data_IF_270856033050
#
_entry.id   IF_270856033050
#
_cell.length_a   1.000
_cell.length_b   1.000
_cell.length_c   1.000
_cell.angle_alpha   90.00
_cell.angle_beta   90.00
_cell.angle_gamma   90.00
#
_symmetry.space_group_name_H-M   'P 1'
#
loop_
_entity.id
_entity.type
_entity.pdbx_description
1 polymer ?
#
# COMPACT_ATOMS: atom_id res chain seq x y z
N UNK A 1 18.07 -1.41 39.34
CA UNK A 1 18.47 -2.07 37.42
C UNK A 1 17.88 -2.39 36.66
N UNK A 2 16.87 -3.14 37.59
CA UNK A 2 15.47 -3.33 35.99
C UNK A 2 15.26 -2.02 35.62
N UNK A 3 14.49 -0.59 36.14
CA UNK A 3 14.49 0.55 35.65
C UNK A 3 15.54 0.80 34.83
N UNK A 4 16.84 1.19 35.04
CA UNK A 4 17.83 1.32 34.07
C UNK A 4 17.99 0.63 32.91
N UNK A 5 17.64 -0.87 32.69
CA UNK A 5 17.35 -1.36 31.48
C UNK A 5 16.18 -1.05 30.72
N UNK A 6 15.06 -1.05 31.17
CA UNK A 6 14.17 -0.52 30.43
C UNK A 6 14.20 1.06 29.96
N UNK A 7 14.55 1.97 30.62
CA UNK A 7 14.83 3.20 30.28
C UNK A 7 15.98 3.19 29.08
N UNK A 8 16.77 2.43 29.49
CA UNK A 8 18.22 2.58 28.10
C UNK A 8 17.33 1.83 26.71
N UNK A 9 16.44 0.86 26.74
CA UNK A 9 15.93 0.39 25.65
C UNK A 9 14.43 1.23 25.38
N UNK A 10 14.76 2.39 26.11
CA UNK A 10 13.31 3.31 25.59
C UNK A 10 14.20 4.56 25.09
N UNK A 11 15.32 4.71 25.34
CA UNK A 11 15.85 6.27 25.05
C UNK A 11 16.81 5.39 23.36
N UNK A 12 17.22 4.13 22.89
CA UNK A 12 17.56 3.66 22.03
C UNK A 12 16.40 3.60 21.16
N UNK A 13 16.26 4.64 20.84
CA UNK A 13 15.32 5.33 19.52
C UNK A 13 15.77 4.49 18.68
N UNK A 14 15.62 3.78 18.52
CA UNK A 14 15.46 2.54 16.74
C UNK A 14 16.49 2.71 15.90
N UNK A 15 17.91 2.86 16.36
CA UNK A 15 18.94 2.62 15.31
C UNK A 15 18.93 1.96 13.76
N UNK A 16 17.53 1.29 13.64
CA UNK A 16 17.77 0.92 12.67
C UNK A 16 17.08 1.46 11.62
N UNK A 17 18.12 1.31 10.04
CA UNK A 17 17.43 1.91 9.06
C UNK A 17 16.01 1.46 8.68
N UNK A 18 15.84 2.43 7.37
CA UNK A 18 14.38 2.20 7.21
C UNK A 18 14.00 1.04 6.51
N UNK A 19 14.64 0.58 5.69
CA UNK A 19 15.10 -1.05 5.04
C UNK A 19 14.93 -1.95 6.30
N UNK A 20 15.77 -1.77 7.18
CA UNK A 20 15.62 -2.78 8.55
C UNK A 20 14.51 -2.87 9.12
N UNK A 21 13.76 -1.83 9.17
CA UNK A 21 12.36 -1.79 10.00
C UNK A 21 11.55 -2.73 9.21
N UNK A 22 11.30 -2.18 7.63
CA UNK A 22 10.63 -2.82 6.69
C UNK A 22 11.11 -4.29 6.58
N UNK A 23 12.24 -4.79 7.37
CA UNK A 23 12.41 -6.39 6.52
C UNK A 23 12.26 -6.51 8.07
N UNK A 24 11.99 -6.41 8.84
CA UNK A 24 11.87 -6.87 10.10
C UNK A 24 10.43 -7.13 10.33
N UNK A 25 9.09 -6.03 10.33
CA UNK A 25 8.14 -5.66 9.95
C UNK A 25 7.21 -6.65 9.24
N UNK A 26 8.47 -6.76 7.97
CA UNK A 26 7.39 -7.50 6.54
C UNK A 26 7.80 -9.40 7.50
N UNK A 27 8.96 -9.86 7.83
CA UNK A 27 9.19 -10.80 8.47
C UNK A 27 7.63 -11.56 9.64
N UNK A 28 7.43 -10.56 10.32
CA UNK A 28 6.80 -10.78 11.15
C UNK A 28 5.49 -10.65 10.77
N UNK A 29 4.98 -10.02 9.69
CA UNK A 29 4.27 -10.04 9.37
C UNK A 29 2.98 -8.74 9.79
N UNK A 30 3.89 -8.09 10.41
CA UNK A 30 3.33 -6.44 10.82
C UNK A 30 2.50 -5.67 10.40
N UNK A 31 1.08 -5.50 10.55
CA UNK A 31 0.46 -4.40 9.96
C UNK A 31 -0.07 -3.01 10.77
N UNK A 32 -0.58 -1.84 10.02
CA UNK A 32 -1.47 -0.42 11.05
C UNK A 32 -2.56 -1.85 11.57
N UNK A 33 -2.81 -1.34 12.47
CA UNK A 33 -4.26 -1.48 13.12
C UNK A 33 -5.48 -1.73 12.36
N UNK A 34 -5.76 -0.54 11.64
CA UNK A 34 -7.19 -0.66 10.59
C UNK A 34 -6.79 -0.91 9.49
N UNK A 35 -5.38 -1.85 9.45
CA UNK A 35 -5.09 -2.49 7.87
C UNK A 35 -5.95 -3.38 7.20
N UNK A 36 -6.46 -3.95 7.23
CA UNK A 36 -7.57 -4.99 7.12
C UNK A 36 -8.57 -4.09 6.51
N UNK A 37 -9.31 -3.41 7.61
CA UNK A 37 -10.62 -2.58 7.28
C UNK A 37 -10.58 -1.87 5.77
N UNK A 38 -8.65 -1.05 5.69
CA UNK A 38 -8.65 -0.33 4.54
C UNK A 38 -8.43 -1.45 3.99
N UNK A 39 -8.39 -2.20 3.18
CA UNK A 39 -7.89 -3.20 2.25
C UNK A 39 -9.72 -3.93 1.93
N UNK A 40 -10.64 -3.86 2.79
CA UNK A 40 -11.89 -3.88 2.12
C UNK A 40 -12.00 -2.43 1.90
N UNK A 41 -12.25 -1.68 2.31
CA UNK A 41 -12.55 -0.28 1.10
C UNK A 41 -12.11 -0.39 0.31
N UNK A 42 -10.61 -0.54 0.31
CA UNK A 42 -10.07 -0.62 -1.28
C UNK A 42 -10.97 -1.62 -2.20
N UNK A 43 -11.16 -2.40 -1.75
CA UNK A 43 -11.87 -3.87 -2.44
C UNK A 43 -13.28 -3.17 -3.06
N UNK A 44 -14.00 -2.55 -1.87
CA UNK A 44 -15.25 -1.59 -2.36
C UNK A 44 -15.48 -0.72 -3.26
N UNK A 45 -14.24 -0.28 -3.63
CA UNK A 45 -13.82 0.92 -4.55
C UNK A 45 -13.36 0.30 -6.09
N UNK A 46 -12.74 -0.90 -6.14
CA UNK A 46 -12.53 -1.64 -6.91
C UNK A 46 -13.06 -2.65 -7.77
N UNK A 47 -13.97 -2.30 -8.75
CA UNK A 47 -14.92 -3.52 -8.99
C UNK A 47 -14.16 -4.82 -10.04
N UNK A 48 -13.14 -5.03 -10.18
CA UNK A 48 -12.16 -5.25 -10.55
C UNK A 48 -11.21 -6.82 -9.73
N UNK A 49 -11.50 -5.84 -8.80
CA UNK A 49 -10.84 -6.77 -7.60
C UNK A 49 -9.32 -6.18 -7.57
N UNK A 50 -7.98 -6.90 -6.46
CA UNK A 50 -6.86 -6.48 -6.28
C UNK A 50 -6.00 -7.76 -6.73
N UNK A 51 -4.87 -7.43 -7.29
CA UNK A 51 -4.29 -7.95 -8.29
C UNK A 51 -2.30 -7.70 -7.11
N UNK A 52 -1.80 -8.83 -6.63
CA UNK A 52 -0.70 -8.89 -6.52
C UNK A 52 0.15 -10.29 -6.23
N UNK A 53 1.31 -9.93 -6.88
CA UNK A 53 2.24 -10.93 -6.68
C UNK A 53 1.64 -12.32 -7.63
N UNK A 54 0.87 -12.40 -8.43
CA UNK A 54 0.11 -13.28 -9.38
C UNK A 54 -1.31 -13.65 -8.42
N UNK A 55 -1.30 -13.26 -7.33
CA UNK A 55 -2.83 -13.47 -6.89
C UNK A 55 -3.64 -12.56 -7.15
N UNK A 56 -5.10 -12.59 -7.24
CA UNK A 56 -6.06 -12.23 -7.71
C UNK A 56 -7.50 -12.51 -6.43
N UNK A 57 -7.40 -10.79 -5.77
CA UNK A 57 -8.46 -10.81 -5.14
C UNK A 57 -9.92 -10.25 -5.26
N UNK A 58 -10.70 -11.39 -6.05
CA UNK A 58 -12.13 -10.19 -6.76
C UNK A 58 -12.97 -9.65 -5.36
N UNK A 59 -13.51 -8.50 -6.11
CA UNK A 59 -14.43 -7.97 -5.22
C UNK A 59 -15.94 -8.86 -5.26
N UNK A 60 -16.39 -9.55 -6.00
CA UNK A 60 -17.20 -10.37 -5.55
C UNK A 60 -16.88 -11.96 -6.49
N UNK A 61 -17.14 -12.49 -5.23
CA UNK A 61 -18.05 -12.83 -4.56
C UNK A 61 -17.87 -12.43 -2.77
N UNK A 62 -16.27 -11.94 -2.83
CA UNK A 62 -15.76 -11.58 -1.69
C UNK A 62 -16.87 -10.41 -0.79
N UNK A 63 -17.44 -9.64 -1.33
CA UNK A 63 -18.17 -8.50 -0.39
C UNK A 63 -19.28 -9.29 0.04
N UNK A 64 -19.99 -10.30 -1.28
CA UNK A 64 -21.16 -10.79 -0.71
C UNK A 64 -21.01 -11.67 -0.01
N UNK A 65 -19.81 -12.37 -0.25
CA UNK A 65 -19.76 -13.61 1.12
C UNK A 65 -19.51 -13.41 2.18
N UNK A 66 -18.64 -12.25 2.54
CA UNK A 66 -18.31 -12.17 3.62
C UNK A 66 -18.52 -10.92 4.41
N UNK A 67 -17.66 -10.61 5.39
CA UNK A 67 -17.99 -9.30 5.91
C UNK A 67 -16.91 -8.31 6.58
N UNK A 68 -16.13 -7.11 6.94
CA UNK A 68 -15.03 -6.49 6.84
C UNK A 68 -14.49 -7.15 8.62
N UNK A 69 -15.52 -7.78 9.47
CA UNK A 69 -15.12 -7.98 10.74
C UNK A 69 -14.69 -9.62 10.86
N UNK A 70 -15.03 -10.30 9.63
CA UNK A 70 -15.01 -11.43 10.10
C UNK A 70 -13.37 -11.74 9.48
N UNK A 71 -12.95 -13.07 10.51
CA UNK A 71 -11.75 -13.63 10.04
C UNK A 71 -11.15 -13.94 8.94
N UNK A 72 -11.86 -14.99 7.81
CA UNK A 72 -12.16 -14.87 6.88
C UNK A 72 -11.38 -13.84 5.15
N UNK A 73 -11.85 -12.78 5.73
CA UNK A 73 -11.47 -12.07 4.67
C UNK A 73 -10.07 -11.41 4.97
N UNK A 74 -9.66 -11.26 6.66
CA UNK A 74 -8.39 -11.32 7.02
C UNK A 74 -7.24 -12.18 6.57
N UNK A 75 -8.12 -13.39 6.52
CA UNK A 75 -7.00 -14.35 6.18
C UNK A 75 -6.87 -14.95 4.74
N UNK A 76 -7.58 -14.19 3.56
CA UNK A 76 -7.58 -14.34 2.21
C UNK A 76 -6.81 -13.06 1.70
N UNK A 77 -6.74 -11.35 2.91
CA UNK A 77 -5.63 -10.58 2.50
C UNK A 77 -4.38 -10.97 2.72
N UNK A 78 -4.08 -12.32 4.37
CA UNK A 78 -2.77 -12.74 4.39
C UNK A 78 -2.25 -13.75 3.56
N UNK A 79 -3.41 -14.42 3.10
CA UNK A 79 -2.97 -15.44 1.81
C UNK A 79 -2.16 -14.34 0.56
N UNK A 80 -2.97 -13.24 0.13
CA UNK A 80 -2.46 -12.45 -1.17
C UNK A 80 -0.94 -12.03 -0.71
N UNK A 81 -0.98 -11.70 0.62
CA UNK A 81 0.54 -11.32 1.47
C UNK A 81 1.54 -12.24 1.06
N UNK A 82 1.27 -13.48 1.46
CA UNK A 82 1.99 -14.83 1.72
C UNK A 82 2.75 -14.94 0.39
N UNK A 83 2.54 -14.22 -0.80
CA UNK A 83 2.96 -15.00 -2.27
C UNK A 83 4.13 -13.92 -1.88
N UNK A 84 4.24 -12.73 -1.90
CA UNK A 84 5.48 -12.01 -1.60
C UNK A 84 6.49 -12.73 -0.90
N UNK A 85 8.02 -13.12 -1.30
CA UNK A 85 8.64 -13.67 -0.67
C UNK A 85 9.41 -12.57 -0.12
N UNK A 86 10.14 -11.33 -0.41
CA UNK A 86 10.86 -10.33 -0.10
C UNK A 86 10.19 -9.69 1.24
N UNK A 87 10.21 -9.39 2.28
CA UNK A 87 9.98 -9.18 3.27
C UNK A 87 9.69 -7.75 3.53
N UNK A 88 10.88 -6.95 2.61
CA UNK A 88 11.08 -5.12 2.36
C UNK A 88 9.55 -4.97 1.62
N UNK A 89 9.83 -5.94 0.62
CA UNK A 89 8.69 -5.65 -0.33
C UNK A 89 7.44 -5.97 0.38
N UNK A 90 7.07 -6.78 1.07
CA UNK A 90 5.71 -6.62 1.87
C UNK A 90 5.16 -5.73 2.00
N UNK A 91 6.55 -5.21 3.13
CA UNK A 91 5.94 -3.44 3.85
C UNK A 91 5.93 -2.54 3.05
N UNK A 92 6.40 -2.48 1.99
CA UNK A 92 6.20 -1.62 0.77
C UNK A 92 4.83 -1.57 0.24
N UNK A 93 4.55 -2.98 0.12
CA UNK A 93 3.25 -3.60 -0.36
C UNK A 93 1.96 -3.03 1.04
N UNK A 94 2.27 -3.06 2.17
CA UNK A 94 1.32 -2.70 3.02
C UNK A 94 1.07 -1.41 3.40
N UNK A 95 2.54 -0.57 3.13
CA UNK A 95 2.68 0.87 3.16
C UNK A 95 1.70 1.66 1.60
N UNK A 96 1.68 1.23 0.44
CA UNK A 96 0.95 1.36 -0.66
C UNK A 96 -0.07 1.33 -0.24
N UNK A 97 -0.66 0.18 0.33
CA UNK A 97 -2.57 -0.40 0.26
C UNK A 97 -2.77 0.92 1.54
N UNK A 98 -1.84 1.48 2.29
CA UNK A 98 -2.48 2.63 3.52
C UNK A 98 -2.81 3.81 2.48
N UNK A 99 -1.82 4.16 1.09
CA UNK A 99 -1.56 5.47 0.65
C UNK A 99 -3.26 5.10 -0.56
N UNK A 100 -3.33 4.13 -1.20
CA UNK A 100 -4.55 3.94 -2.35
C UNK A 100 -5.62 3.82 -1.03
N UNK A 101 -5.99 3.29 -0.13
CA UNK A 101 -7.03 3.77 0.64
C UNK A 101 -7.42 5.06 1.70
N UNK A 102 -6.18 5.87 1.60
CA UNK A 102 -5.96 7.22 2.24
C UNK A 102 -6.38 8.29 0.52
N UNK A 103 -6.47 7.37 -0.53
CA UNK A 103 -6.61 8.44 -1.64
C UNK A 103 -8.03 8.04 -1.86
N UNK A 104 -8.71 7.23 -1.87
CA UNK A 104 -10.27 7.02 -2.24
C UNK A 104 -10.61 7.49 -0.88
N UNK A 105 -10.49 7.16 0.27
CA UNK A 105 -11.43 8.08 1.36
C UNK A 105 -11.54 9.52 0.94
N UNK A 106 -10.51 10.05 1.15
CA UNK A 106 -10.31 11.61 0.47
C UNK A 106 -11.45 11.81 -0.86
N UNK A 107 -11.29 11.01 -1.60
CA UNK A 107 -12.37 11.16 -3.43
C UNK A 107 -13.51 10.43 -3.12
N UNK A 108 -14.14 10.29 -2.40
CA UNK A 108 -15.30 9.08 -2.62
C UNK A 108 -15.77 9.22 -3.92
N UNK A 109 -15.63 9.68 -4.73
CA UNK A 109 -16.29 9.60 -6.44
C UNK A 109 -14.67 8.98 -7.49
N UNK A 110 -14.12 8.63 -6.29
CA UNK A 110 -13.00 8.07 -7.18
C UNK A 110 -12.71 6.66 -6.93
N UNK A 111 -13.07 5.55 -7.87
CA UNK A 111 -12.88 4.24 -7.94
C UNK A 111 -11.85 3.69 -9.54
N UNK A 112 -11.76 2.20 -9.31
CA UNK A 112 -10.58 1.69 -9.86
C UNK A 112 -11.15 1.24 -11.11
N UNK A 113 -10.95 1.85 -12.37
CA UNK A 113 -12.21 1.46 -13.68
C UNK A 113 -11.02 -0.26 -13.72
N UNK A 114 -10.07 -0.41 -13.59
CA UNK A 114 -9.91 -2.36 -13.99
C UNK A 114 -9.12 -2.60 -12.60
N UNK A 115 -8.67 -3.76 -12.43
CA UNK A 115 -7.95 -4.16 -10.93
C UNK A 115 -6.97 -3.37 -10.38
N UNK A 116 -7.26 -3.21 -9.07
CA UNK A 116 -6.17 -2.30 -8.35
C UNK A 116 -4.91 -3.26 -8.70
N UNK A 117 -3.83 -3.05 -9.46
CA UNK A 117 -2.69 -3.76 -9.69
C UNK A 117 -1.34 -2.97 -8.88
N UNK A 118 -1.05 -3.79 -7.48
CA UNK A 118 -0.18 -2.99 -6.48
C UNK A 118 1.03 -3.74 -6.95
N UNK A 119 1.25 -4.41 -7.56
CA UNK A 119 2.85 -4.54 -8.22
C UNK A 119 3.14 -3.76 -9.22
N UNK A 120 2.28 -2.77 -10.11
CA UNK A 120 2.36 -1.73 -10.85
C UNK A 120 2.43 -0.52 -10.16
N UNK A 121 1.81 -0.38 -9.34
CA UNK A 121 1.51 0.85 -8.85
C UNK A 121 3.34 1.05 -8.03
N UNK A 122 3.92 0.12 -7.28
CA UNK A 122 4.76 -0.04 -7.24
C UNK A 122 6.32 -0.05 -7.90
N UNK A 123 6.05 -0.83 -8.99
CA UNK A 123 6.93 -0.51 -10.29
C UNK A 123 7.43 0.72 -10.79
N UNK A 124 5.86 1.68 -10.88
CA UNK A 124 5.76 2.73 -11.20
C UNK A 124 6.44 3.57 -10.52
N UNK A 125 5.71 3.63 -9.27
CA UNK A 125 6.65 4.72 -8.42
C UNK A 125 8.26 4.47 -8.33
N UNK A 126 8.67 3.23 -8.56
CA UNK A 126 10.24 3.21 -8.04
C UNK A 126 10.68 3.63 -9.53
N UNK A 127 10.43 3.00 -10.43
CA UNK A 127 10.55 4.36 -12.05
C UNK A 127 10.96 5.53 -11.77
N UNK A 128 9.67 6.27 -10.88
CA UNK A 128 9.50 7.59 -10.65
C UNK A 128 10.80 8.04 -10.11
N UNK A 129 11.11 7.43 -8.85
CA UNK A 129 12.37 7.13 -8.03
C UNK A 129 13.33 7.24 -8.56
N UNK A 130 14.15 6.51 -9.82
CA UNK A 130 15.53 6.33 -10.23
C UNK A 130 15.61 7.35 -11.27
N UNK A 131 14.41 8.16 -11.66
CA UNK A 131 14.15 9.18 -12.62
C UNK A 131 14.67 10.23 -11.90
N UNK A 132 14.50 10.45 -11.06
CA UNK A 132 14.64 11.48 -10.03
C UNK A 132 16.24 11.35 -9.60
N UNK A 133 16.66 10.26 -8.85
CA UNK A 133 18.30 10.25 -8.81
C UNK A 133 18.48 10.19 -9.44
N UNK A 134 18.75 9.78 -10.62
CA UNK A 134 19.51 9.70 -11.86
C UNK A 134 20.04 11.68 -12.32
N UNK A 135 18.76 12.09 -11.88
CA UNK A 135 18.51 13.76 -12.25
C UNK A 135 19.26 14.74 -11.18
N UNK A 136 19.36 14.05 -10.12
CA UNK A 136 20.45 14.71 -8.86
C UNK A 136 21.73 14.65 -8.92
N UNK A 137 21.55 13.22 -9.06
CA UNK A 137 23.09 12.45 -9.19
C UNK A 137 24.11 11.83 -10.03
N UNK A 138 23.12 11.98 -11.67
CA UNK A 138 23.79 11.31 -12.14
C UNK A 138 23.99 10.01 -12.29
N UNK A 139 23.56 9.15 -11.61
CA UNK A 139 23.51 7.43 -11.24
C UNK A 139 23.16 6.73 -11.93
N UNK A 140 23.39 5.57 -12.62
CA UNK A 140 22.92 4.43 -13.49
C UNK A 140 21.41 4.08 -12.49
N UNK A 141 20.71 3.65 -13.38
CA UNK A 141 19.67 3.22 -12.78
C UNK A 141 19.71 1.48 -12.44
N UNK A 142 19.14 1.59 -11.18
CA UNK A 142 19.39 0.06 -10.37
C UNK A 142 18.83 -0.78 -10.60
N UNK A 143 18.77 -1.83 -10.63
CA UNK A 143 17.97 -3.19 -11.10
C UNK A 143 17.83 -3.63 -9.83
N UNK A 144 18.19 -2.93 -8.46
CA UNK A 144 17.59 -3.64 -7.23
C UNK A 144 17.13 -2.24 -6.58
N UNK A 145 15.57 -2.67 -5.89
CA UNK A 145 15.24 -1.48 -5.23
C UNK A 145 15.48 -1.25 -3.90
N UNK A 146 16.52 -1.88 -3.60
CA UNK A 146 17.15 -1.12 -1.72
C UNK A 146 17.39 -0.19 -1.44
N UNK A 147 17.57 0.75 -2.70
CA UNK A 147 17.58 2.56 -2.28
C UNK A 147 16.04 3.12 -1.73
N UNK A 148 15.35 2.41 -2.67
CA UNK A 148 13.89 3.14 -2.67
C UNK A 148 13.39 2.38 -1.32
N UNK A 149 14.18 1.16 -1.09
CA UNK A 149 13.32 0.19 0.23
C UNK A 149 14.00 0.91 1.60
N UNK A 150 14.90 1.66 1.29
CA UNK A 150 15.63 2.12 2.51
C UNK A 150 15.73 4.00 2.69
N UNK A 151 14.43 4.14 1.96
CA UNK A 151 14.25 5.39 1.82
C UNK A 151 13.33 5.64 2.71
N UNK A 152 13.41 7.03 3.47
CA UNK A 152 11.91 6.94 4.45
C UNK A 152 10.50 7.16 3.77
N UNK A 153 9.54 6.91 4.25
CA UNK A 153 8.19 7.05 3.73
C UNK A 153 7.80 8.55 3.90
N UNK A 154 7.60 9.19 5.23
CA UNK A 154 7.01 10.82 5.09
C UNK A 154 7.93 12.09 4.74
N UNK A 155 8.87 11.80 4.28
CA UNK A 155 9.84 12.90 3.69
C UNK A 155 9.54 13.42 2.31
N UNK A 156 10.17 14.78 2.08
CA UNK A 156 10.52 15.20 0.76
C UNK A 156 11.05 14.03 -0.11
N UNK A 157 10.63 13.93 -1.15
CA UNK A 157 10.97 12.36 -1.91
C UNK A 157 11.57 11.29 -1.12
N UNK A 158 10.47 11.04 -0.24
CA UNK A 158 10.39 9.83 0.29
C UNK A 158 9.36 8.59 -0.30
N UNK A 159 9.01 7.22 -0.19
CA UNK A 159 8.55 6.58 -0.84
C UNK A 159 7.26 6.80 -1.01
N UNK A 160 6.49 7.34 0.06
CA UNK A 160 5.09 7.64 0.28
C UNK A 160 4.16 8.85 -1.02
N UNK A 161 5.57 9.30 -1.52
CA UNK A 161 5.22 10.64 -2.36
C UNK A 161 5.60 9.95 -3.57
N UNK A 162 6.16 8.87 -3.83
CA UNK A 162 6.28 8.03 -5.44
C UNK A 162 5.07 7.13 -5.35
N UNK A 163 4.77 6.60 -4.13
CA UNK A 163 3.60 5.90 -3.77
C UNK A 163 2.43 6.29 -4.51
N UNK A 164 2.42 7.69 -4.11
CA UNK A 164 0.94 8.67 -4.11
C UNK A 164 0.51 9.01 -5.64
N UNK A 165 1.76 9.65 -5.88
CA UNK A 165 2.45 9.84 -7.85
C UNK A 165 1.84 8.69 -8.55
N UNK A 166 2.13 7.64 -8.40
CA UNK A 166 1.58 6.36 -8.97
C UNK A 166 0.61 5.94 -9.06
N UNK A 167 -0.52 6.14 -7.96
CA UNK A 167 -2.28 5.82 -7.30
C UNK A 167 -2.55 6.89 -7.87
N UNK A 168 -2.49 7.57 -8.18
CA UNK A 168 -2.73 9.37 -8.53
C UNK A 168 -2.84 9.11 -10.15
N UNK A 169 -1.99 8.62 -10.57
CA UNK A 169 -2.04 8.34 -12.21
C UNK A 169 -2.66 7.04 -12.81
N UNK A 170 -3.10 5.95 -11.76
CA UNK A 170 -3.81 5.08 -11.91
C UNK A 170 -5.29 5.22 -11.55
N UNK A 171 -5.32 6.10 -11.20
CA UNK A 171 -6.60 6.63 -10.73
C UNK A 171 -7.61 7.17 -11.78
N UNK A 172 -6.43 8.35 -12.58
CA UNK A 172 -6.72 9.56 -13.77
C UNK A 172 -6.45 8.57 -14.85
N UNK A 173 -6.19 7.35 -15.01
CA UNK A 173 -5.74 6.74 -16.36
C UNK A 173 -7.42 6.18 -16.52
N UNK A 174 -8.09 5.86 -15.36
CA UNK A 174 -9.33 5.60 -15.48
C UNK A 174 -10.62 6.64 -15.60
N UNK A 175 -11.96 6.67 -16.29
CA UNK A 175 -12.76 7.44 -16.15
C UNK A 175 -13.06 7.59 -14.85
N UNK A 176 -13.02 8.95 -14.42
CA UNK A 176 -13.98 9.35 -13.15
C UNK A 176 -15.02 8.71 -13.25
N UNK A 177 -16.04 8.42 -13.25
CA UNK A 177 -17.13 8.10 -12.47
C UNK A 177 -17.57 9.06 -11.53
N UNK A 178 -18.11 9.63 -11.84
CA UNK A 178 -18.63 10.73 -10.95
C UNK A 178 -20.49 10.16 -10.69
N UNK A 179 -20.07 9.34 -9.16
CA UNK A 179 -21.54 8.89 -8.94
C UNK A 179 -22.52 9.95 -8.82
N UNK A 180 -23.15 10.37 -9.50
CA UNK A 180 -24.66 10.81 -9.32
C UNK A 180 -25.62 10.08 -8.50
N UNK A 181 -25.59 10.76 -7.21
CA UNK A 181 -26.41 10.71 -5.96
C UNK A 181 -27.70 10.62 -6.90
N UNK A 182 -28.37 9.74 -7.32
CA UNK A 182 -30.09 9.96 -7.78
C UNK A 182 -30.60 10.14 -7.03
N UNK A 183 -31.33 11.55 -7.12
CA UNK A 183 -32.27 12.57 -6.81
C UNK A 183 -32.94 11.65 -6.61
N UNK A 184 -33.53 11.27 -5.23
CA UNK A 184 -35.00 10.49 -4.70
C UNK A 184 -36.47 11.32 -5.04
N UNK A 185 -36.73 11.04 -5.87
CA UNK A 185 -38.22 11.62 -6.73
C UNK A 185 -39.16 10.83 -5.57
N UNK A 186 -39.68 10.98 -4.04
CA UNK A 186 -41.00 10.11 -3.64
C UNK A 186 -42.00 10.88 -4.62
N UNK A 187 -42.44 9.92 -5.26
CA UNK A 187 -43.43 9.85 -6.03
C UNK A 187 -44.64 9.63 -5.32
#
# INVERSE_FOLDING_TARGET
MILQVLVQNIYDTDCRTPLQQRQIDGALNRTPKDFYDRVWEILEKTPNGIKLAGYHLPQQPTLSDMTMYELNFSLLVEQMLSKIADPAYRQIIVEAFMVVSTMLKRNPEVTFDQAANMDKIIHDSFEDFQRDVSRENGSEKQDDMRIFFNTPPNVKHGTTSYITKAVLRTLLEGEIRFVNEEMCHIT
#
